data_IF_446890038126
#
_entry.id   IF_446890038126
#
_cell.length_a   1.000
_cell.length_b   1.000
_cell.length_c   1.000
_cell.angle_alpha   90.00
_cell.angle_beta   90.00
_cell.angle_gamma   90.00
#
_symmetry.space_group_name_H-M   'P 1'
#
loop_
_entity.id
_entity.type
_entity.pdbx_description
1 polymer ?
#
# COMPACT_ATOMS: atom_id res chain seq x y z
N UNK A 1 16.66 -11.26 15.53
CA UNK A 1 16.18 -9.79 15.68
C UNK A 1 15.91 -9.22 14.16
N UNK A 2 14.24 -9.90 13.51
CA UNK A 2 15.13 -9.57 11.86
C UNK A 2 14.39 -8.18 12.14
N UNK A 3 14.41 -7.11 11.60
CA UNK A 3 13.16 -6.01 11.40
C UNK A 3 13.22 -6.53 9.42
N UNK A 4 12.33 -7.02 9.36
CA UNK A 4 11.47 -7.49 8.42
C UNK A 4 11.86 -6.26 7.06
N UNK A 5 12.86 -6.49 6.26
CA UNK A 5 13.23 -5.47 5.14
C UNK A 5 12.01 -5.56 4.40
N UNK A 6 11.18 -4.61 4.91
CA UNK A 6 10.06 -4.75 3.67
C UNK A 6 10.69 -3.19 2.61
N UNK A 7 10.05 -4.01 1.33
CA UNK A 7 10.37 -3.18 0.31
C UNK A 7 9.56 -1.58 0.39
N UNK A 8 10.72 -0.81 -0.28
CA UNK A 8 9.60 0.39 -0.59
C UNK A 8 8.92 0.49 -1.57
N UNK A 9 7.45 0.90 -1.15
CA UNK A 9 6.38 0.96 -2.35
C UNK A 9 6.73 2.44 -3.26
N UNK A 10 7.20 2.25 -4.30
CA UNK A 10 7.22 3.26 -5.33
C UNK A 10 6.33 3.05 -6.56
N UNK A 11 6.03 4.38 -7.29
CA UNK A 11 5.51 4.70 -8.49
C UNK A 11 6.23 5.36 -9.80
N UNK A 12 6.06 5.22 -10.77
CA UNK A 12 6.66 6.02 -12.11
C UNK A 12 5.43 6.69 -12.61
N UNK A 13 5.84 7.69 -12.65
CA UNK A 13 5.23 8.48 -13.33
C UNK A 13 5.55 8.94 -14.51
N UNK A 14 4.89 8.45 -15.88
CA UNK A 14 4.96 8.56 -17.44
C UNK A 14 5.63 7.25 -17.51
N UNK A 15 4.86 6.79 -18.84
CA UNK A 15 4.76 5.50 -19.59
C UNK A 15 5.86 5.73 -20.95
N UNK A 16 6.64 6.44 -20.95
CA UNK A 16 7.24 6.67 -21.80
C UNK A 16 8.80 5.63 -22.27
N UNK A 17 9.60 5.79 -22.76
CA UNK A 17 10.20 4.31 -22.68
C UNK A 17 11.45 4.71 -21.84
N UNK A 18 11.53 5.60 -21.41
CA UNK A 18 12.54 5.88 -20.08
C UNK A 18 11.97 4.82 -18.56
N UNK A 19 10.71 5.50 -18.22
CA UNK A 19 9.84 5.51 -17.42
C UNK A 19 9.25 3.48 -17.27
N UNK A 20 9.22 3.04 -18.81
CA UNK A 20 8.90 1.35 -18.49
C UNK A 20 10.53 0.93 -18.24
N UNK A 21 11.61 1.48 -18.83
CA UNK A 21 12.93 0.59 -18.04
C UNK A 21 13.02 0.94 -17.10
N UNK A 22 12.99 2.07 -16.24
CA UNK A 22 12.62 1.86 -14.98
C UNK A 22 12.01 0.90 -14.28
N UNK A 23 10.35 1.13 -14.50
CA UNK A 23 9.61 0.06 -14.08
C UNK A 23 10.13 -1.37 -14.33
N UNK A 24 10.73 -1.68 -15.02
CA UNK A 24 11.33 -2.97 -15.24
C UNK A 24 12.61 -3.09 -14.63
N UNK A 25 13.31 -1.98 -13.95
CA UNK A 25 14.62 -2.07 -13.52
C UNK A 25 13.95 -2.15 -11.70
N UNK A 26 12.68 -1.36 -11.44
CA UNK A 26 12.27 -2.06 -9.72
C UNK A 26 12.01 -2.95 -9.59
N UNK A 27 11.40 -3.50 -10.35
CA UNK A 27 10.64 -4.94 -10.53
C UNK A 27 11.84 -6.09 -9.93
N UNK A 28 13.05 -5.94 -10.57
CA UNK A 28 14.53 -6.33 -10.45
C UNK A 28 14.85 -5.77 -8.81
N UNK A 29 14.65 -4.95 -8.08
CA UNK A 29 15.52 -4.45 -6.84
C UNK A 29 14.64 -5.48 -5.49
N UNK A 30 15.80 -6.02 -5.29
CA UNK A 30 15.21 -5.99 -4.00
C UNK A 30 14.38 -5.34 -2.58
N UNK A 31 15.08 -3.86 -2.87
CA UNK A 31 14.59 -3.01 -1.85
C UNK A 31 13.39 -2.21 -2.56
N UNK A 32 12.77 -2.11 -3.98
CA UNK A 32 11.62 -1.25 -4.07
C UNK A 32 10.51 -2.27 -4.45
N UNK A 33 9.66 -1.57 -4.56
CA UNK A 33 8.43 -3.21 -5.03
C UNK A 33 7.44 -1.72 -5.81
N UNK A 34 7.33 -2.47 -6.93
CA UNK A 34 6.56 -1.26 -8.22
C UNK A 34 5.40 -1.26 -7.76
N UNK A 35 4.26 -0.28 -7.55
CA UNK A 35 3.35 -0.15 -7.30
C UNK A 35 2.27 0.09 -8.31
N UNK A 36 2.68 0.61 -9.27
CA UNK A 36 2.16 1.87 -9.94
C UNK A 36 3.21 2.21 -11.04
N UNK A 37 2.76 2.27 -12.93
CA UNK A 37 2.75 3.22 -13.37
C UNK A 37 1.73 3.69 -14.09
N UNK A 38 2.16 4.83 -13.86
CA UNK A 38 0.78 6.36 -14.37
C UNK A 38 1.14 7.20 -15.35
N UNK A 39 0.49 7.01 -16.61
CA UNK A 39 0.45 7.94 -17.78
C UNK A 39 -1.03 8.81 -17.98
N UNK A 40 -1.33 9.59 -19.02
CA UNK A 40 -1.93 10.59 -19.04
C UNK A 40 -3.40 9.80 -20.22
N UNK A 41 -2.74 9.29 -20.81
CA UNK A 41 -2.91 9.24 -21.95
C UNK A 41 -3.31 7.26 -22.27
N UNK A 42 -4.90 6.96 -22.35
CA UNK A 42 -5.25 5.55 -22.08
C UNK A 42 -4.71 4.41 -23.40
N UNK A 43 -4.53 5.17 -24.42
CA UNK A 43 -4.40 4.66 -25.52
C UNK A 43 -2.89 4.47 -25.85
N UNK A 44 -1.75 5.30 -24.95
CA UNK A 44 -0.86 5.18 -25.14
C UNK A 44 0.17 3.76 -25.16
N UNK A 45 0.88 3.62 -26.29
CA UNK A 45 1.19 2.90 -26.29
C UNK A 45 2.45 2.29 -25.18
N UNK A 46 2.73 2.96 -24.58
CA UNK A 46 3.71 2.88 -23.33
C UNK A 46 3.13 2.38 -22.16
N UNK A 47 1.80 2.70 -21.58
CA UNK A 47 0.83 1.87 -20.97
C UNK A 47 0.61 0.19 -21.72
N UNK A 48 0.17 0.21 -22.47
CA UNK A 48 -0.02 -0.62 -23.35
C UNK A 48 1.57 -1.78 -22.70
N UNK A 49 3.05 -1.54 -23.06
CA UNK A 49 3.69 -2.17 -23.01
C UNK A 49 3.84 -2.46 -21.81
N UNK A 50 3.76 -1.45 -20.72
CA UNK A 50 4.07 -1.38 -19.18
C UNK A 50 3.14 -2.72 -19.05
N UNK A 51 1.51 -2.80 -19.26
CA UNK A 51 0.65 -4.07 -18.68
C UNK A 51 1.32 -5.27 -19.60
N UNK A 52 1.38 -4.66 -20.92
CA UNK A 52 2.26 -6.63 -21.13
C UNK A 52 3.85 -6.85 -20.33
N UNK A 53 3.93 -5.79 -20.02
CA UNK A 53 5.33 -6.94 -19.11
C UNK A 53 4.65 -7.04 -17.11
N UNK A 54 3.54 -6.68 -17.58
CA UNK A 54 2.95 -7.36 -16.45
C UNK A 54 3.08 -6.40 -14.77
N UNK A 55 2.74 -4.68 -14.93
CA UNK A 55 3.23 -4.16 -14.45
C UNK A 55 1.67 -3.11 -14.42
N UNK A 56 1.89 -3.37 -12.87
CA UNK A 56 0.09 -2.13 -12.73
C UNK A 56 0.17 -0.97 -13.46
N UNK A 57 -1.08 -0.74 -13.93
CA UNK A 57 -0.55 0.67 -14.59
C UNK A 57 -1.59 1.12 -15.05
N UNK A 58 -1.95 2.40 -15.39
CA UNK A 58 -3.22 3.84 -14.89
C UNK A 58 -2.82 4.32 -16.29
N UNK A 59 -4.31 5.43 -16.66
CA UNK A 59 -3.97 6.83 -16.82
C UNK A 59 -4.35 7.90 -16.33
N UNK A 60 -4.57 8.09 -15.01
CA UNK A 60 -5.07 8.63 -14.12
C UNK A 60 -3.98 9.90 -13.56
N UNK A 61 -2.75 9.83 -14.30
CA UNK A 61 -1.92 10.41 -14.34
C UNK A 61 -1.30 10.62 -13.28
N UNK A 62 -1.09 11.34 -12.35
CA UNK A 62 -0.19 11.84 -11.02
C UNK A 62 -1.08 11.97 -9.98
N UNK A 63 -2.74 12.40 -10.17
CA UNK A 63 -3.63 11.61 -8.77
C UNK A 63 -4.07 10.39 -8.62
N UNK A 64 -4.02 9.48 -9.96
CA UNK A 64 -3.65 8.03 -9.44
C UNK A 64 -2.26 7.90 -8.58
N UNK A 65 -1.43 8.64 -8.71
CA UNK A 65 -0.28 8.43 -7.52
C UNK A 65 -0.49 8.77 -5.98
N UNK A 66 -0.80 10.33 -6.15
CA UNK A 66 -1.21 10.81 -4.95
C UNK A 66 -2.63 10.20 -4.35
N UNK A 67 -4.06 9.81 -5.03
CA UNK A 67 -5.01 8.82 -4.39
C UNK A 67 -4.32 7.41 -3.81
N UNK A 68 -2.79 6.54 -4.44
CA UNK A 68 -2.67 5.48 -3.96
C UNK A 68 -1.17 6.46 -2.95
N UNK A 69 -1.30 7.50 -2.53
CA UNK A 69 -0.40 7.52 -1.60
C UNK A 69 0.16 6.72 -0.16
N UNK A 70 1.20 6.75 0.28
CA UNK A 70 1.53 5.89 1.34
C UNK A 70 0.98 5.65 2.10
N UNK A 71 0.07 4.92 2.36
CA UNK A 71 -0.98 4.21 3.81
C UNK A 71 0.36 4.28 4.52
N UNK A 72 0.68 5.02 5.44
CA UNK A 72 1.46 5.06 6.56
C UNK A 72 0.86 4.42 7.43
N UNK A 73 1.26 2.83 7.65
CA UNK A 73 0.99 1.79 8.25
C UNK A 73 1.69 2.42 9.64
N UNK A 74 1.11 2.93 10.79
CA UNK A 74 1.89 3.42 12.13
C UNK A 74 1.93 2.28 12.58
N UNK A 75 2.98 2.11 13.13
CA UNK A 75 3.40 1.05 13.89
C UNK A 75 2.84 1.11 15.43
N UNK A 76 1.88 1.21 15.52
CA UNK A 76 0.85 1.23 16.76
C UNK A 76 0.34 0.22 16.45
N UNK A 77 0.68 -0.55 17.32
CA UNK A 77 -0.53 -2.02 17.60
C UNK A 77 -1.56 -1.10 18.33
N UNK A 78 -2.90 -2.15 17.49
CA UNK A 78 -4.29 -1.81 18.00
C UNK A 78 -4.21 -1.96 19.51
N UNK A 79 -4.02 -0.95 20.45
CA UNK A 79 -4.51 -1.02 22.08
C UNK A 79 -5.66 -2.02 22.36
N UNK A 80 -5.25 -3.09 22.89
CA UNK A 80 -6.57 -4.31 23.50
C UNK A 80 -7.62 -3.65 23.89
N UNK A 81 -8.87 -2.80 23.67
CA UNK A 81 -9.80 -2.33 24.31
C UNK A 81 -10.17 -3.03 25.30
N UNK A 82 -10.00 -2.84 26.44
CA UNK A 82 -9.95 -3.91 27.92
C UNK A 82 -11.42 -4.28 27.73
N UNK A 83 -11.94 -5.51 27.59
CA UNK A 83 -13.29 -6.32 27.77
C UNK A 83 -13.62 -5.43 29.26
N UNK A 84 -14.72 -4.82 29.32
CA UNK A 84 -15.41 -4.27 30.49
C UNK A 84 -15.59 -6.09 31.15
N UNK A 85 -14.96 -6.15 32.79
CA UNK A 85 -14.83 -7.14 33.40
C UNK A 85 -16.25 -7.29 34.29
N UNK A 86 -17.34 -7.59 33.39
CA UNK A 86 -18.71 -7.44 33.82
C UNK A 86 -18.25 -8.56 35.36
N UNK A 87 -18.14 -8.63 36.49
CA UNK A 87 -17.33 -9.31 37.55
C UNK A 87 -19.49 -9.71 37.79
N UNK A 88 -19.57 -10.88 39.09
CA UNK A 88 -21.07 -11.13 39.44
C UNK A 88 -21.49 -9.97 40.16
N UNK A 89 -22.39 -9.88 40.22
CA UNK A 89 -22.53 -8.78 41.15
C UNK A 89 -23.40 -9.35 42.61
N UNK A 90 -22.72 -9.88 43.62
CA UNK A 90 -23.75 -10.81 44.64
C UNK A 90 -25.09 -10.49 45.30
N UNK A 91 -25.66 -9.95 45.41
CA UNK A 91 -26.94 -9.30 46.00
C UNK A 91 -27.15 -10.03 47.22
N UNK A 92 -26.76 -9.91 48.27
CA UNK A 92 -26.67 -10.33 49.87
C UNK A 92 -28.18 -9.67 50.20
N UNK A 93 -28.61 -10.41 50.16
CA UNK A 93 -29.74 -9.88 51.60
C UNK A 93 -29.48 -9.21 52.90
N UNK A 94 -30.26 -8.24 53.15
CA UNK A 94 -30.20 -7.62 54.71
C UNK A 94 -30.14 -8.39 55.60
N UNK A 95 -29.79 -9.05 56.81
CA UNK A 95 -30.30 -9.88 57.69
C UNK A 95 -31.39 -8.21 58.43
N UNK A 96 -32.55 -8.97 59.02
CA UNK A 96 -33.78 -8.35 60.23
C UNK A 96 -32.68 -8.65 61.44
#
# INVERSE_FOLDING_TARGET
MAADEQRLRVAVLGAGLIGIDLADKIRRSKKLELALVAGRGRDSLGLRRAADMGHPTTDGGIHAVAEGGPSTRSSTPPTPTATPSTGPHYNLPAPR
#
